data_IF_850432831771
#
_entry.id   IF_850432831771
#
_cell.length_a   1.000
_cell.length_b   1.000
_cell.length_c   1.000
_cell.angle_alpha   90.00
_cell.angle_beta   90.00
_cell.angle_gamma   90.00
#
_symmetry.space_group_name_H-M   'P 1'
#
loop_
_entity.id
_entity.type
_entity.pdbx_description
1 polymer ?
#
# COMPACT_ATOMS: atom_id res chain seq x y z
N UNK A 1 -17.38 14.99 1.34
CA UNK A 1 -17.11 13.31 1.00
C UNK A 1 -17.54 12.11 1.70
N UNK A 2 -18.38 11.61 1.01
CA UNK A 2 -18.72 10.46 1.81
C UNK A 2 -17.77 9.20 1.92
N UNK A 3 -17.42 8.46 2.90
CA UNK A 3 -16.15 7.71 2.77
C UNK A 3 -16.87 5.98 2.54
N UNK A 4 -16.11 5.09 2.13
CA UNK A 4 -16.14 4.00 1.68
C UNK A 4 -16.51 2.76 3.36
N UNK A 5 -17.60 2.07 2.97
CA UNK A 5 -17.40 1.22 4.32
C UNK A 5 -16.59 0.02 3.78
N UNK A 6 -16.26 -0.30 5.62
CA UNK A 6 -14.75 -1.17 5.50
C UNK A 6 -15.09 -2.82 4.58
N UNK A 7 -16.14 -3.21 4.64
CA UNK A 7 -16.94 -4.11 3.68
C UNK A 7 -16.55 -4.04 2.56
N UNK A 8 -16.42 -2.72 1.67
CA UNK A 8 -15.89 -2.78 0.27
C UNK A 8 -14.67 -2.27 0.01
N UNK A 9 -13.96 -2.11 1.10
CA UNK A 9 -12.94 -1.69 0.82
C UNK A 9 -11.42 -2.69 0.83
N UNK A 10 -12.07 -3.75 1.16
CA UNK A 10 -11.28 -5.00 0.30
C UNK A 10 -11.60 -5.14 -1.26
N UNK A 11 -10.04 -5.54 -1.51
CA UNK A 11 -9.85 -5.48 -2.99
C UNK A 11 -9.81 -7.21 -3.69
N UNK A 12 -10.23 -7.24 -4.46
CA UNK A 12 -10.18 -8.77 -5.04
C UNK A 12 -8.93 -8.86 -5.95
N UNK A 13 -8.33 -9.94 -6.47
CA UNK A 13 -7.05 -10.20 -7.01
C UNK A 13 -7.18 -9.45 -8.43
N UNK A 14 -8.18 -9.14 -8.97
CA UNK A 14 -8.04 -8.24 -10.46
C UNK A 14 -8.31 -6.98 -10.40
N UNK A 15 -9.08 -6.60 -8.70
CA UNK A 15 -8.84 -4.88 -8.19
C UNK A 15 -7.19 -4.65 -8.00
N UNK A 16 -6.65 -5.72 -7.04
CA UNK A 16 -5.34 -5.64 -6.93
C UNK A 16 -4.03 -5.52 -8.14
N UNK A 17 -4.24 -6.47 -8.85
CA UNK A 17 -3.41 -6.80 -10.37
C UNK A 17 -3.52 -5.83 -11.27
N UNK A 18 -2.71 -4.47 -11.10
CA UNK A 18 -2.36 -3.57 -12.31
C UNK A 18 -1.89 -4.06 -12.97
N UNK A 19 -1.43 -3.39 -14.47
CA UNK A 19 -0.07 -2.93 -15.68
C UNK A 19 1.30 -2.78 -14.83
N UNK A 20 2.25 -3.11 -14.80
CA UNK A 20 3.33 -2.19 -14.07
C UNK A 20 3.39 -0.99 -15.38
N UNK A 21 3.89 0.06 -14.63
CA UNK A 21 4.48 1.26 -15.46
C UNK A 21 6.01 0.70 -16.52
N UNK A 22 5.81 1.85 -17.48
CA UNK A 22 7.10 1.01 -18.20
C UNK A 22 8.11 2.57 -18.23
N UNK A 23 9.34 1.52 -17.31
CA UNK A 23 10.17 2.80 -16.58
C UNK A 23 10.93 3.41 -17.58
N UNK A 24 11.16 3.30 -19.09
CA UNK A 24 11.51 3.97 -20.05
C UNK A 24 10.78 5.41 -20.51
N UNK A 25 9.49 5.14 -20.31
CA UNK A 25 8.38 6.35 -20.87
C UNK A 25 7.65 6.41 -19.72
N UNK A 26 7.69 6.14 -18.58
CA UNK A 26 6.54 7.36 -17.18
C UNK A 26 7.26 8.24 -17.31
N UNK A 27 6.41 9.23 -16.66
CA UNK A 27 6.44 10.49 -16.25
C UNK A 27 7.33 10.76 -14.87
N UNK A 28 8.19 11.47 -14.39
CA UNK A 28 8.94 11.03 -12.97
C UNK A 28 7.99 11.19 -11.98
N UNK A 29 7.27 12.28 -11.68
CA UNK A 29 5.65 12.49 -11.32
C UNK A 29 4.92 11.38 -11.09
N UNK A 30 4.79 10.71 -12.16
CA UNK A 30 4.02 9.67 -12.06
C UNK A 30 4.76 8.38 -11.24
N UNK A 31 5.93 7.93 -11.63
CA UNK A 31 7.01 7.10 -10.40
C UNK A 31 6.91 8.20 -8.71
N UNK A 32 7.33 8.85 -8.81
CA UNK A 32 7.67 9.66 -7.54
C UNK A 32 5.83 9.18 -6.55
N UNK A 33 4.97 9.16 -7.12
CA UNK A 33 3.64 9.04 -6.45
C UNK A 33 3.37 7.75 -5.95
N UNK A 34 3.56 6.81 -7.18
CA UNK A 34 4.18 5.17 -6.58
C UNK A 34 4.64 5.02 -5.41
N UNK A 35 6.13 5.61 -5.41
CA UNK A 35 6.87 5.56 -4.14
C UNK A 35 6.69 5.93 -3.12
N UNK A 36 6.00 7.35 -3.11
CA UNK A 36 5.01 8.02 -2.10
C UNK A 36 4.35 7.32 -1.17
N UNK A 37 3.06 6.94 -2.42
CA UNK A 37 1.68 6.09 -1.91
C UNK A 37 2.20 4.78 -1.41
N UNK A 38 3.46 3.98 -1.71
CA UNK A 38 3.73 2.82 -1.18
C UNK A 38 4.28 3.65 0.00
N UNK A 39 4.84 4.25 0.69
CA UNK A 39 5.44 4.69 1.89
C UNK A 39 4.58 4.92 2.76
N UNK A 40 3.29 5.68 2.29
CA UNK A 40 2.41 6.43 3.33
C UNK A 40 1.95 4.86 3.32
N UNK A 41 1.52 3.90 2.44
CA UNK A 41 0.67 2.76 3.03
C UNK A 41 1.51 1.57 4.29
N UNK A 42 2.85 1.30 3.50
CA UNK A 42 3.25 0.80 4.45
C UNK A 42 3.52 1.59 5.78
N UNK A 43 3.71 2.62 5.83
CA UNK A 43 3.96 3.64 7.60
C UNK A 43 2.63 2.92 8.11
N UNK A 44 1.18 3.41 7.21
CA UNK A 44 0.20 2.88 7.80
C UNK A 44 -0.14 1.80 8.55
N UNK A 45 0.69 0.18 7.44
CA UNK A 45 0.05 -0.76 8.06
C UNK A 45 1.07 -1.09 9.35
N UNK A 46 2.54 -0.76 9.09
CA UNK A 46 3.63 -0.83 10.58
C UNK A 46 2.89 -0.17 11.52
N UNK A 47 2.03 1.13 11.71
CA UNK A 47 1.64 2.16 12.58
C UNK A 47 0.46 1.26 13.13
N UNK A 48 -0.39 0.60 11.99
CA UNK A 48 -1.17 0.02 13.22
C UNK A 48 -0.59 -1.43 13.53
N UNK A 49 0.18 -2.11 13.10
CA UNK A 49 0.79 -3.03 14.00
C UNK A 49 1.59 -2.68 15.65
N UNK A 50 2.15 -1.22 15.53
CA UNK A 50 2.95 -1.31 16.29
C UNK A 50 1.41 -0.58 17.74
N UNK A 51 0.22 -0.29 17.21
CA UNK A 51 -0.78 0.40 18.02
C UNK A 51 -1.17 -0.76 18.02
N UNK A 52 -1.43 -2.39 17.66
CA UNK A 52 -2.26 -3.62 18.36
C UNK A 52 -1.22 -3.84 19.75
N UNK A 53 0.10 -3.83 19.71
CA UNK A 53 0.61 -3.93 20.82
C UNK A 53 0.40 -3.41 22.17
N UNK A 54 0.59 -1.94 21.76
CA UNK A 54 -0.23 -0.76 23.15
C UNK A 54 -1.60 -0.64 23.63
N UNK A 55 -2.45 -1.00 22.51
CA UNK A 55 -3.50 -0.28 22.76
C UNK A 55 -4.42 -2.17 23.79
N UNK A 56 -4.79 -2.10 24.50
CA UNK A 56 -5.12 -2.76 25.83
C UNK A 56 -6.46 -3.62 24.96
N UNK A 57 -7.54 -2.83 25.12
CA UNK A 57 -8.89 -3.41 24.23
C UNK A 57 -9.47 -4.16 23.13
N UNK A 58 -9.03 -5.38 23.32
CA UNK A 58 -9.97 -6.35 22.30
C UNK A 58 -10.55 -5.82 20.78
N UNK A 59 -11.39 -5.02 21.55
CA UNK A 59 -12.70 -4.65 20.11
C UNK A 59 -11.93 -3.31 19.56
N UNK A 60 -11.19 -2.42 20.24
CA UNK A 60 -10.30 -1.31 18.68
C UNK A 60 -9.48 -2.50 17.95
N UNK A 61 -8.77 -3.91 18.87
CA UNK A 61 -7.76 -4.52 17.69
C UNK A 61 -8.54 -5.04 16.78
N UNK A 62 -9.46 -5.72 16.81
CA UNK A 62 -10.42 -6.18 16.23
C UNK A 62 -10.94 -5.41 14.88
N UNK A 63 -11.23 -4.43 15.21
CA UNK A 63 -11.45 -3.20 14.15
C UNK A 63 -10.23 -3.14 13.31
N UNK A 64 -8.85 -2.64 13.85
CA UNK A 64 -7.54 -1.99 13.29
C UNK A 64 -7.36 -3.44 12.14
N UNK A 65 -7.72 -4.77 12.63
CA UNK A 65 -6.63 -5.75 12.32
C UNK A 65 -7.59 -5.44 10.72
N UNK A 66 -9.01 -5.17 10.34
CA UNK A 66 -9.62 -4.96 9.44
C UNK A 66 -9.05 -3.83 8.54
N UNK A 67 -8.72 -2.66 9.10
CA UNK A 67 -8.76 -1.21 8.65
C UNK A 67 -7.06 -1.98 7.90
N UNK A 68 -5.88 -2.91 8.79
CA UNK A 68 -4.45 -2.95 8.14
C UNK A 68 -5.05 -4.05 6.92
N UNK A 69 -5.82 -4.71 7.09
CA UNK A 69 -5.99 -5.63 6.19
C UNK A 69 -6.26 -5.25 4.68
N UNK A 70 -7.44 -4.13 4.61
CA UNK A 70 -7.43 -3.03 3.29
C UNK A 70 -5.78 -2.46 2.85
N UNK A 71 -5.47 -1.23 3.91
CA UNK A 71 -4.46 -1.22 3.52
C UNK A 71 -3.64 -1.63 3.13
N UNK A 72 -3.34 -3.01 3.94
CA UNK A 72 -2.17 -3.65 3.31
C UNK A 72 -2.41 -4.20 1.89
N UNK A 73 -3.56 -4.78 1.27
CA UNK A 73 -3.65 -4.61 -0.13
C UNK A 73 -3.67 -3.76 -1.28
N UNK A 74 -3.52 -1.94 -0.43
CA UNK A 74 -3.25 -1.09 -1.30
C UNK A 74 -1.89 -1.02 -1.20
N UNK A 75 -1.26 -1.34 -0.40
CA UNK A 75 -0.12 -1.51 -0.40
C UNK A 75 0.42 -2.51 -1.71
N UNK A 76 0.06 -3.19 -1.29
CA UNK A 76 0.37 -4.35 -2.53
C UNK A 76 0.59 -4.17 -4.03
N UNK A 77 -1.00 -3.69 -4.00
CA UNK A 77 -1.75 -2.89 -5.46
C UNK A 77 -0.37 -1.51 -5.80
N UNK A 78 -0.08 -1.21 -5.12
CA UNK A 78 1.07 0.50 -5.43
C UNK A 78 2.30 0.04 -5.53
N UNK A 79 2.49 -1.20 -4.70
CA UNK A 79 4.01 -1.91 -4.93
C UNK A 79 4.21 -2.64 -5.92
N UNK A 80 2.99 -3.12 -6.63
CA UNK A 80 3.13 -3.87 -8.15
C UNK A 80 3.28 -3.74 -9.18
N UNK A 81 2.57 -2.01 -9.10
CA UNK A 81 3.16 -1.32 -10.28
C UNK A 81 4.76 -0.69 -10.88
N UNK A 82 5.34 -1.17 -10.12
CA UNK A 82 6.81 -1.01 -10.27
C UNK A 82 7.15 -2.34 -10.83
N UNK A 83 7.89 -1.94 -12.14
CA UNK A 83 7.86 -3.10 -12.92
C UNK A 83 9.14 -4.03 -12.86
N UNK A 84 9.31 -5.39 -13.28
CA UNK A 84 10.09 -6.15 -12.87
C UNK A 84 11.71 -6.20 -13.58
N UNK A 85 11.61 -5.46 -14.48
CA UNK A 85 12.86 -5.15 -15.08
C UNK A 85 13.46 -3.92 -14.61
N UNK A 86 13.46 -2.65 -13.54
CA UNK A 86 14.00 -2.16 -12.55
C UNK A 86 14.96 -2.95 -12.14
N UNK A 87 16.33 -1.38 -12.94
CA UNK A 87 17.81 -1.88 -12.07
C UNK A 87 17.58 -2.06 -10.36
N UNK A 88 19.40 -2.49 -9.68
CA UNK A 88 18.79 -2.42 -8.64
C UNK A 88 19.38 -1.17 -7.97
N UNK A 89 19.72 -0.12 -8.32
CA UNK A 89 19.59 0.83 -8.31
C UNK A 89 18.79 2.11 -8.01
N UNK A 90 17.64 1.76 -9.58
CA UNK A 90 16.19 2.20 -9.48
C UNK A 90 15.34 1.89 -8.30
N UNK A 91 15.21 0.40 -7.78
CA UNK A 91 14.79 -0.21 -6.47
C UNK A 91 15.46 0.52 -5.38
N UNK A 92 16.52 0.53 -4.99
CA UNK A 92 17.13 1.18 -3.94
C UNK A 92 16.71 2.69 -3.72
N UNK A 93 16.80 3.56 -4.63
CA UNK A 93 16.39 5.04 -4.47
C UNK A 93 14.79 4.86 -4.53
N UNK A 94 14.15 3.76 -5.20
CA UNK A 94 12.88 3.89 -4.87
C UNK A 94 11.81 3.22 -3.63
N UNK A 95 12.91 2.75 -2.84
CA UNK A 95 12.35 1.89 -1.34
C UNK A 95 11.81 2.84 -0.33
N UNK A 96 11.10 2.60 0.04
CA UNK A 96 9.98 3.29 1.17
C UNK A 96 9.80 2.50 2.49
#
# INVERSE_FOLDING_TARGET
MEGMPIEEQFMSWDDMIKAPYDRTRVDPYTRTRVILMNGIENNATLTSHALHRIIADPEVKRQMAQIRRAESQQQQTVNWLNPPDQSILETTIAYE
#
